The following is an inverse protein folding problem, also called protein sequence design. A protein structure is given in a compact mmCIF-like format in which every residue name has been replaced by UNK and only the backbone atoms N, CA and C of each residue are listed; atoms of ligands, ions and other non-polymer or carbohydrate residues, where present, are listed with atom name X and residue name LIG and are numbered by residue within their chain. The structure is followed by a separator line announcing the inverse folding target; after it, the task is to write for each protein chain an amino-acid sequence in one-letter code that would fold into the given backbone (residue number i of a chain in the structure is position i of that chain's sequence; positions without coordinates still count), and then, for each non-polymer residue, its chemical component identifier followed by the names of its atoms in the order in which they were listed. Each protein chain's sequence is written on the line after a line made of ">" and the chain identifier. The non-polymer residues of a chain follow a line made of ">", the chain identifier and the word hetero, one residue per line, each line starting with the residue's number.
data_IF_390337593330
#
_entry.id   IF_390337593330
#
_cell.length_a   1.000
_cell.length_b   1.000
_cell.length_c   1.000
_cell.angle_alpha   90.00
_cell.angle_beta   90.00
_cell.angle_gamma   90.00
#
_symmetry.space_group_name_H-M   'P 1'
#
loop_
_entity.id
_entity.type
_entity.pdbx_description
1 polymer ?
#
# COMPACT_ATOMS: atom_id res chain seq x y z
N UNK A 1 -26.77 -54.49 -2.81
CA UNK A 1 -27.02 -52.99 -4.01
C UNK A 1 -27.79 -51.97 -3.79
N UNK A 2 -28.79 -52.23 -2.64
CA UNK A 2 -29.60 -50.88 -2.02
C UNK A 2 -28.59 -50.16 -1.44
N UNK A 3 -27.42 -49.85 -0.43
CA UNK A 3 -26.72 -49.69 -0.01
C UNK A 3 -25.99 -48.80 -1.10
N UNK A 4 -25.50 -49.42 -2.29
CA UNK A 4 -24.95 -49.07 -3.07
C UNK A 4 -25.61 -47.48 -4.13
N UNK A 5 -26.61 -47.92 -4.54
CA UNK A 5 -27.31 -47.02 -4.91
C UNK A 5 -28.17 -45.85 -4.27
N UNK A 6 -28.14 -46.11 -2.59
CA UNK A 6 -28.34 -44.75 -1.91
C UNK A 6 -26.87 -44.24 -1.89
N UNK A 7 -25.82 -44.88 -1.68
CA UNK A 7 -24.15 -43.69 -2.16
C UNK A 7 -24.34 -43.41 -2.66
N UNK A 8 -24.69 -43.87 -4.19
CA UNK A 8 -25.22 -42.85 -5.42
C UNK A 8 -25.37 -41.89 -5.29
N UNK A 9 -26.53 -41.81 -4.71
CA UNK A 9 -27.66 -41.09 -4.37
C UNK A 9 -27.20 -40.03 -3.68
N UNK A 10 -26.40 -39.96 -2.73
CA UNK A 10 -26.21 -38.91 -1.48
C UNK A 10 -24.85 -38.43 -1.98
N UNK A 11 -24.24 -39.25 -2.68
CA UNK A 11 -23.18 -38.98 -3.20
C UNK A 11 -23.50 -37.58 -4.26
N UNK A 12 -24.22 -37.73 -5.31
CA UNK A 12 -24.82 -37.15 -6.12
C UNK A 12 -25.69 -35.93 -5.53
N UNK A 13 -26.17 -35.91 -4.51
CA UNK A 13 -26.47 -35.00 -4.15
C UNK A 13 -25.71 -33.72 -2.76
N UNK A 14 -24.67 -34.80 -2.45
CA UNK A 14 -23.96 -33.53 -1.75
C UNK A 14 -22.96 -32.67 -3.25
N UNK A 15 -23.00 -33.41 -3.90
CA UNK A 15 -21.91 -32.81 -5.05
C UNK A 15 -22.63 -31.68 -6.01
N UNK A 16 -24.17 -31.95 -6.14
CA UNK A 16 -24.68 -30.65 -6.25
C UNK A 16 -25.20 -29.59 -5.12
N UNK A 17 -25.28 -29.90 -4.14
CA UNK A 17 -25.30 -28.79 -3.06
C UNK A 17 -23.69 -27.79 -2.93
N UNK A 18 -22.93 -28.48 -2.98
CA UNK A 18 -21.52 -28.00 -2.30
C UNK A 18 -20.49 -27.34 -3.66
N UNK A 19 -19.74 -25.95 -3.36
CA UNK A 19 -19.01 -25.86 -4.90
C UNK A 19 -17.94 -26.70 -4.90
N UNK A 20 -17.51 -26.47 -6.06
CA UNK A 20 -16.33 -26.75 -6.44
C UNK A 20 -15.21 -26.88 -5.85
N UNK A 21 -14.46 -25.62 -5.18
CA UNK A 21 -14.01 -25.23 -4.56
C UNK A 21 -13.96 -26.18 -3.27
N UNK A 22 -15.20 -26.40 -2.62
CA UNK A 22 -15.45 -27.70 -1.13
C UNK A 22 -14.87 -28.90 -1.55
N UNK A 23 -15.24 -29.32 -2.25
CA UNK A 23 -15.00 -31.18 -3.02
C UNK A 23 -13.33 -31.11 -3.29
N UNK A 24 -12.61 -29.87 -3.43
CA UNK A 24 -10.84 -30.16 -3.62
C UNK A 24 -10.48 -29.69 -1.89
N UNK A 25 -10.88 -28.57 -1.25
CA UNK A 25 -10.45 -28.20 0.02
C UNK A 25 -10.66 -28.22 0.96
N UNK A 26 -12.08 -28.94 0.80
CA UNK A 26 -12.77 -29.11 2.30
C UNK A 26 -13.36 -30.70 2.42
N UNK A 27 -13.07 -31.58 2.38
CA UNK A 27 -13.18 -33.02 2.20
C UNK A 27 -13.56 -33.40 3.44
N UNK A 28 -12.95 -32.91 4.58
CA UNK A 28 -13.59 -33.36 5.64
C UNK A 28 -15.12 -32.94 6.20
N UNK A 29 -15.74 -32.42 6.00
CA UNK A 29 -16.89 -31.46 6.02
C UNK A 29 -17.81 -32.49 4.94
N UNK A 30 -17.71 -32.47 3.56
CA UNK A 30 -18.80 -33.24 2.79
C UNK A 30 -18.94 -34.88 3.11
N UNK A 31 -16.83 -35.28 3.77
CA UNK A 31 -17.43 -36.74 4.52
C UNK A 31 -18.19 -37.08 5.51
N UNK A 32 -18.65 -36.20 6.66
CA UNK A 32 -19.27 -36.28 7.46
C UNK A 32 -20.57 -35.90 6.71
N UNK A 33 -21.16 -34.92 6.21
CA UNK A 33 -22.17 -34.81 5.00
C UNK A 33 -22.70 -35.98 4.57
N UNK A 34 -21.67 -37.04 3.83
CA UNK A 34 -22.26 -37.83 3.46
C UNK A 34 -22.13 -38.96 4.58
N UNK A 35 -21.54 -39.37 5.34
CA UNK A 35 -21.66 -40.27 6.56
C UNK A 35 -23.20 -40.22 7.07
N UNK A 36 -23.56 -39.24 7.64
CA UNK A 36 -24.74 -38.74 7.88
C UNK A 36 -25.98 -38.83 7.09
N UNK A 37 -25.82 -39.14 5.80
CA UNK A 37 -26.85 -39.30 4.65
C UNK A 37 -27.27 -40.35 4.52
N UNK A 38 -25.80 -41.62 4.78
CA UNK A 38 -26.22 -42.72 4.31
C UNK A 38 -26.43 -43.72 5.45
N UNK A 39 -25.50 -43.12 6.63
CA UNK A 39 -26.05 -43.74 7.83
C UNK A 39 -27.61 -43.87 8.65
N UNK A 40 -28.31 -42.68 8.28
CA UNK A 40 -29.74 -42.70 8.32
C UNK A 40 -30.64 -43.80 7.89
N UNK A 41 -30.42 -44.11 6.76
CA UNK A 41 -31.18 -45.34 5.91
C UNK A 41 -30.55 -46.70 5.80
N UNK A 42 -29.32 -46.52 6.38
CA UNK A 42 -28.64 -48.25 6.11
C UNK A 42 -28.99 -48.66 7.71
N UNK A 43 -29.46 -47.71 8.81
CA UNK A 43 -29.63 -48.66 10.30
C UNK A 43 -31.03 -49.27 10.05
N UNK A 44 -31.78 -48.86 9.07
CA UNK A 44 -33.14 -49.62 8.56
C UNK A 44 -32.83 -50.95 7.94
N UNK A 45 -31.69 -51.49 7.54
CA UNK A 45 -31.20 -52.60 6.96
C UNK A 45 -30.61 -52.91 7.89
N UNK A 46 -30.17 -53.08 9.42
CA UNK A 46 -28.79 -53.05 10.14
C UNK A 46 -27.50 -53.52 9.45
N UNK A 47 -27.17 -52.59 8.91
CA UNK A 47 -25.74 -52.25 8.43
C UNK A 47 -25.10 -51.09 9.28
N UNK A 48 -24.33 -51.27 9.94
CA UNK A 48 -23.30 -50.34 10.74
C UNK A 48 -22.20 -49.83 9.20
N UNK A 49 -22.11 -48.10 9.58
CA UNK A 49 -21.21 -47.97 8.42
C UNK A 49 -20.04 -46.94 9.49
N UNK A 50 -18.45 -47.15 9.17
CA UNK A 50 -17.55 -46.93 9.93
C UNK A 50 -17.22 -45.62 9.72
N UNK A 51 -16.52 -45.42 8.38
CA UNK A 51 -16.41 -44.33 7.54
C UNK A 51 -16.62 -44.04 6.37
N UNK A 52 -16.93 -43.01 5.89
CA UNK A 52 -17.29 -42.72 4.56
C UNK A 52 -16.00 -41.41 3.80
N UNK A 53 -15.70 -41.92 2.92
CA UNK A 53 -14.22 -41.14 1.93
C UNK A 53 -14.47 -40.97 0.77
N UNK A 54 -14.05 -39.63 0.25
CA UNK A 54 -14.06 -39.57 -1.06
C UNK A 54 -12.89 -39.75 -1.71
N UNK A 55 -12.78 -40.18 -2.61
CA UNK A 55 -11.18 -41.13 -3.13
C UNK A 55 -10.93 -40.30 -4.50
N UNK A 56 -11.32 -40.24 -5.41
CA UNK A 56 -11.40 -39.14 -6.29
C UNK A 56 -11.56 -38.38 -7.23
N UNK A 57 -11.68 -37.37 -7.45
CA UNK A 57 -12.28 -36.15 -8.47
C UNK A 57 -12.17 -36.39 -9.82
N UNK A 58 -12.67 -36.94 -11.01
CA UNK A 58 -12.03 -36.75 -12.16
C UNK A 58 -12.61 -35.25 -12.44
N UNK A 59 -11.73 -34.47 -12.82
CA UNK A 59 -12.68 -33.28 -13.58
C UNK A 59 -11.97 -33.12 -15.50
N UNK A 60 -12.32 -32.68 -16.10
CA UNK A 60 -12.70 -32.77 -17.69
C UNK A 60 -10.84 -31.33 -17.76
N UNK A 61 -10.04 -31.90 -18.72
CA UNK A 61 -8.65 -31.41 -19.01
C UNK A 61 -8.76 -30.08 -19.18
N UNK A 62 -9.97 -28.83 -19.72
CA UNK A 62 -10.49 -28.10 -20.46
C UNK A 62 -10.50 -27.73 -18.62
N UNK A 63 -11.03 -27.72 -18.02
CA UNK A 63 -11.52 -27.43 -16.66
C UNK A 63 -10.22 -26.97 -15.54
N UNK A 64 -9.43 -28.27 -15.65
CA UNK A 64 -7.99 -28.27 -14.86
C UNK A 64 -7.53 -26.98 -15.15
N UNK A 65 -7.26 -27.27 -16.81
CA UNK A 65 -5.90 -25.69 -17.20
C UNK A 65 -7.08 -24.43 -16.84
N UNK A 66 -8.20 -24.09 -17.28
CA UNK A 66 -8.25 -22.95 -16.83
C UNK A 66 -8.36 -22.63 -15.01
N UNK A 67 -9.04 -23.58 -14.63
CA UNK A 67 -8.47 -22.85 -12.81
C UNK A 67 -6.85 -23.10 -12.50
N UNK A 68 -5.90 -23.53 -12.84
CA UNK A 68 -5.18 -23.71 -13.28
C UNK A 68 -4.88 -22.04 -13.51
N UNK A 69 -4.81 -21.72 -14.59
CA UNK A 69 -4.27 -19.93 -15.23
C UNK A 69 -5.17 -19.11 -13.88
N UNK A 70 -6.51 -19.46 -13.31
CA UNK A 70 -6.86 -19.04 -12.86
C UNK A 70 -6.14 -18.66 -11.11
N UNK A 71 -5.78 -19.73 -10.60
CA UNK A 71 -5.31 -19.39 -9.43
C UNK A 71 -3.94 -19.40 -9.65
N UNK A 72 -2.77 -19.08 -10.74
CA UNK A 72 -2.05 -18.59 -11.29
C UNK A 72 -1.79 -16.63 -11.13
N UNK A 73 -2.98 -16.25 -11.88
CA UNK A 73 -3.79 -15.41 -11.91
C UNK A 73 -3.71 -14.15 -10.59
N UNK A 74 -4.61 -15.29 -9.48
CA UNK A 74 -4.96 -14.70 -8.46
C UNK A 74 -3.53 -14.61 -7.39
N UNK A 75 -2.90 -15.88 -7.42
CA UNK A 75 -1.21 -15.76 -6.99
C UNK A 75 -0.78 -14.62 -7.28
N UNK A 76 -0.38 -14.33 -8.28
CA UNK A 76 0.18 -13.30 -8.87
C UNK A 76 -0.04 -11.75 -8.25
N UNK A 77 -1.78 -11.75 -8.78
CA UNK A 77 -2.63 -10.54 -8.26
C UNK A 77 -1.75 -10.24 -6.93
N UNK A 78 -2.18 -11.42 -6.12
CA UNK A 78 -1.63 -11.65 -4.21
C UNK A 78 -0.09 -11.03 -4.19
N UNK A 79 0.55 -11.74 -5.38
CA UNK A 79 1.66 -11.32 -4.65
C UNK A 79 2.22 -9.73 -5.01
N UNK A 80 1.63 -9.19 -5.89
CA UNK A 80 2.05 -7.69 -6.30
C UNK A 80 1.02 -6.87 -5.67
N UNK A 81 0.33 -7.51 -4.48
CA UNK A 81 -0.40 -6.72 -3.66
C UNK A 81 0.28 -6.60 -2.55
N UNK A 82 1.26 -7.74 -2.33
CA UNK A 82 1.94 -7.46 -1.15
C UNK A 82 2.87 -7.11 -1.03
N UNK A 83 3.56 -6.80 -2.63
CA UNK A 83 5.26 -6.48 -2.74
C UNK A 83 5.08 -4.77 -2.91
N UNK A 84 3.71 -4.31 -2.98
CA UNK A 84 3.87 -3.36 -3.19
C UNK A 84 3.40 -2.47 -1.71
N UNK A 85 2.71 -3.05 -0.78
CA UNK A 85 2.41 -2.99 0.32
C UNK A 85 3.84 -3.23 1.42
N UNK A 86 4.77 -3.95 0.81
CA UNK A 86 6.29 -4.43 1.67
C UNK A 86 7.12 -3.20 1.10
N UNK A 87 6.92 -2.76 0.02
CA UNK A 87 8.18 -1.54 -0.79
C UNK A 87 7.62 0.07 -0.02
N UNK A 88 5.98 0.41 -0.03
CA UNK A 88 5.41 1.40 0.39
C UNK A 88 6.11 1.37 2.08
N UNK A 89 5.89 0.30 2.74
CA UNK A 89 6.36 0.07 4.01
C UNK A 89 8.01 0.29 4.03
N UNK A 90 8.55 -0.37 3.40
CA UNK A 90 9.76 -0.07 3.10
C UNK A 90 10.22 1.38 3.13
N UNK A 91 10.03 1.58 2.20
CA UNK A 91 9.84 3.67 1.91
C UNK A 91 9.65 4.83 2.80
N UNK A 92 8.60 4.19 3.95
CA UNK A 92 8.41 4.79 5.08
C UNK A 92 9.42 4.64 6.27
N UNK A 93 9.63 3.55 6.44
CA UNK A 93 10.69 3.36 7.59
C UNK A 93 12.41 3.77 7.22
N UNK A 94 11.97 4.22 5.71
CA UNK A 94 13.52 4.64 5.11
C UNK A 94 13.53 6.36 5.13
N UNK A 95 12.26 6.75 4.67
CA UNK A 95 12.16 8.02 5.38
C UNK A 95 12.40 8.51 6.49
N UNK A 96 11.74 7.74 7.63
CA UNK A 96 11.82 7.89 8.88
C UNK A 96 13.46 7.76 9.28
N UNK A 97 14.01 6.23 9.03
CA UNK A 97 15.74 6.75 9.24
C UNK A 97 16.26 8.14 8.52
N UNK A 98 16.26 8.57 7.07
CA UNK A 98 16.86 9.73 6.66
C UNK A 98 16.53 10.60 7.35
N UNK A 99 15.34 11.02 8.39
CA UNK A 99 15.03 12.03 9.23
C UNK A 99 15.64 12.04 10.15
N UNK A 100 15.67 11.33 10.64
CA UNK A 100 16.29 11.17 12.57
C UNK A 100 18.27 10.91 11.83
N UNK A 101 18.73 10.64 10.78
CA UNK A 101 19.93 10.64 10.19
C UNK A 101 20.23 12.19 9.94
N UNK A 102 19.06 13.00 9.28
CA UNK A 102 19.47 14.25 8.79
C UNK A 102 19.48 15.52 10.11
N UNK A 103 18.86 15.00 11.22
CA UNK A 103 18.87 15.86 12.63
C UNK A 103 20.15 15.44 13.60
N UNK A 104 20.92 14.61 12.85
CA UNK A 104 21.79 13.94 13.75
C UNK A 104 23.32 13.50 12.59
N UNK A 105 23.84 14.89 12.35
CA UNK A 105 24.97 14.79 11.39
C UNK A 105 26.10 13.57 11.70
N UNK A 106 26.35 13.45 12.56
CA UNK A 106 27.26 12.15 13.42
C UNK A 106 26.56 10.98 12.94
N UNK A 107 25.46 10.56 12.48
CA UNK A 107 25.07 9.25 11.81
C UNK A 107 25.27 8.95 10.56
N UNK A 108 25.01 10.39 9.68
CA UNK A 108 25.44 10.41 8.52
C UNK A 108 26.76 10.04 8.31
N UNK A 109 27.72 10.61 8.62
CA UNK A 109 29.50 10.57 9.09
C UNK A 109 29.72 9.43 9.61
N UNK A 110 29.17 8.19 10.46
CA UNK A 110 29.08 6.65 10.92
C UNK A 110 28.15 5.95 9.69
N UNK A 111 27.54 6.37 9.22
CA UNK A 111 27.09 5.83 7.78
C UNK A 111 28.18 5.74 6.69
N UNK A 112 28.59 6.70 6.25
CA UNK A 112 29.56 6.93 5.24
C UNK A 112 30.54 6.09 5.38
N UNK A 113 31.45 5.96 6.45
CA UNK A 113 32.27 5.23 7.33
C UNK A 113 31.89 3.96 7.67
N UNK A 114 30.68 3.18 7.10
CA UNK A 114 30.35 1.92 7.63
C UNK A 114 29.95 1.32 5.93
N UNK A 115 29.48 2.41 5.29
CA UNK A 115 29.36 2.10 3.82
C UNK A 115 31.33 1.61 3.12
N UNK A 116 31.96 2.67 3.51
CA UNK A 116 33.40 2.76 3.05
C UNK A 116 34.13 1.31 3.30
N UNK A 117 34.05 0.81 4.63
CA UNK A 117 34.28 -0.29 5.33
C UNK A 117 33.59 -2.04 4.54
N UNK A 118 31.91 -1.57 4.43
CA UNK A 118 31.45 -2.63 3.49
C UNK A 118 32.15 -3.14 1.93
N UNK A 119 32.30 -1.58 1.65
CA UNK A 119 32.73 -1.45 -0.09
C UNK A 119 34.09 -2.02 -0.36
N UNK A 120 34.90 -1.72 0.85
CA UNK A 120 36.53 -1.85 0.91
C UNK A 120 36.51 -3.63 1.13
N UNK A 121 35.56 -4.52 1.81
CA UNK A 121 35.82 -5.64 2.32
C UNK A 121 35.23 -6.27 1.11
N UNK A 122 33.95 -5.49 -0.58
CA UNK A 122 34.17 -6.33 -1.71
C UNK A 122 35.32 -6.46 -2.82
N UNK A 123 36.89 -6.52 -2.49
CA UNK A 123 38.04 -6.60 -2.95
C UNK A 123 37.61 -4.57 -4.07
N UNK A 124 37.07 -4.13 -4.38
CA UNK A 124 37.26 -2.77 -5.54
C UNK A 124 38.60 -2.49 -5.57
N UNK A 125 39.69 -1.97 -6.12
CA UNK A 125 40.76 -1.39 -5.97
C UNK A 125 40.79 0.04 -6.49
N UNK A 126 39.57 0.10 -6.76
CA UNK A 126 39.24 2.24 -6.98
C UNK A 126 38.12 2.18 -6.30
N UNK A 127 38.60 3.32 -5.39
CA UNK A 127 37.55 3.92 -4.40
C UNK A 127 37.11 5.71 -4.83
N UNK A 128 36.01 5.46 -5.48
CA UNK A 128 35.64 6.72 -5.79
C UNK A 128 35.08 7.00 -4.53
N UNK A 129 35.39 8.33 -3.52
CA UNK A 129 35.01 8.79 -2.73
C UNK A 129 34.00 10.02 -2.84
N UNK A 130 32.86 10.22 -3.06
CA UNK A 130 32.65 11.91 -3.29
C UNK A 130 33.03 12.74 -2.50
N UNK A 131 33.71 13.51 -2.35
CA UNK A 131 34.59 14.29 -1.69
C UNK A 131 33.36 15.46 -1.42
N UNK A 132 32.74 15.95 0.22
CA UNK A 132 32.02 17.13 0.24
C UNK A 132 32.55 18.45 0.04
N UNK A 133 31.52 19.50 -1.05
CA UNK A 133 32.27 20.55 -0.97
C UNK A 133 32.47 21.65 -0.26
N UNK A 134 31.99 21.30 0.82
CA UNK A 134 32.00 22.07 2.42
C UNK A 134 33.55 22.47 2.62
N UNK A 135 34.36 21.04 2.81
CA UNK A 135 35.50 21.03 3.10
C UNK A 135 36.50 21.72 1.91
N UNK A 136 36.16 21.40 0.32
CA UNK A 136 36.47 22.27 -0.06
C UNK A 136 36.23 24.19 -0.33
N UNK A 137 35.50 24.50 0.52
CA UNK A 137 35.41 25.85 1.14
C UNK A 137 36.23 26.48 1.92
N UNK A 138 36.04 24.99 2.71
CA UNK A 138 37.31 25.87 4.43
C UNK A 138 38.47 25.63 3.31
N UNK A 139 39.06 24.84 2.48
CA UNK A 139 40.13 24.80 1.81
C UNK A 139 40.94 26.04 1.30
N UNK A 140 39.70 26.49 0.23
CA UNK A 140 39.55 28.20 -0.36
C UNK A 140 40.36 28.90 0.72
N UNK A 141 39.20 29.08 1.53
CA UNK A 141 39.14 29.92 2.66
C UNK A 141 40.12 29.96 3.39
N UNK A 142 41.27 28.53 3.47
CA UNK A 142 42.17 28.72 3.81
C UNK A 142 43.72 29.43 2.61
N UNK A 143 43.08 28.99 1.97
CA UNK A 143 44.19 29.51 0.57
C UNK A 143 44.36 31.59 0.67
N UNK A 144 43.38 31.91 0.63
CA UNK A 144 42.97 33.36 0.86
C UNK A 144 43.93 33.61 1.39
N UNK A 145 44.70 34.51 0.87
CA UNK A 145 45.69 35.78 1.68
C UNK A 145 44.77 36.81 2.00
N UNK A 146 44.92 37.02 3.12
CA UNK A 146 44.80 38.36 3.81
C UNK A 146 45.05 39.74 2.65
N UNK A 147 43.95 40.02 1.87
CA UNK A 147 43.90 41.26 0.92
C UNK A 147 44.18 42.32 1.65
N UNK A 148 45.68 43.47 1.60
CA UNK A 148 45.90 43.94 2.67
C UNK A 148 44.36 45.41 2.68
N UNK A 149 44.55 45.91 4.24
CA UNK A 149 43.19 46.51 4.17
C UNK A 149 43.42 48.23 3.41
N UNK A 150 42.68 48.96 2.94
CA UNK A 150 41.94 50.19 2.40
C UNK A 150 42.49 50.98 3.11
N UNK A 151 43.48 51.45 3.40
CA UNK A 151 44.46 52.75 3.88
C UNK A 151 43.50 53.75 3.17
N UNK A 152 43.04 54.17 4.66
CA UNK A 152 41.94 55.82 5.01
C UNK A 152 43.12 56.46 4.26
N UNK A 153 42.78 57.29 2.93
CA UNK A 153 42.82 59.02 2.54
C UNK A 153 41.52 59.11 2.73
N UNK A 154 41.40 60.61 3.25
CA UNK A 154 40.20 61.79 4.03
C UNK A 154 41.19 62.64 2.84
N UNK A 155 40.32 63.94 2.75
CA UNK A 155 39.22 64.22 2.63
C UNK A 155 38.75 65.25 1.21
N UNK A 156 37.89 65.76 0.07
CA UNK A 156 38.30 66.69 -0.81
C UNK A 156 36.68 66.77 -0.50
N UNK A 157 36.44 67.76 0.18
CA UNK A 157 35.58 69.07 -0.11
C UNK A 157 33.87 69.14 -0.69
N UNK A 158 32.80 68.71 -0.37
CA UNK A 158 31.73 70.04 -0.81
C UNK A 158 30.98 69.59 -1.55
N UNK A 159 29.96 69.03 -1.93
CA UNK A 159 27.99 68.88 -1.67
C UNK A 159 27.62 70.41 -2.60
N UNK A 160 26.78 70.25 -3.39
CA UNK A 160 25.23 69.89 -2.44
C UNK A 160 24.24 69.57 -3.16
N UNK A 161 23.41 68.63 -2.51
CA UNK A 161 21.85 68.30 -2.81
C UNK A 161 20.72 69.06 -3.88
N UNK A 162 20.31 68.45 -4.45
CA UNK A 162 18.52 68.88 -4.86
C UNK A 162 18.10 68.13 -5.16
N UNK A 163 17.26 66.96 -4.58
CA UNK A 163 15.86 66.63 -4.84
C UNK A 163 15.20 66.79 -6.16
N UNK A 164 14.43 65.77 -6.22
CA UNK A 164 13.13 65.62 -6.99
C UNK A 164 13.59 64.66 -8.35
N UNK A 165 12.48 63.31 -8.86
CA UNK A 165 11.18 63.16 -7.99
C UNK A 165 10.94 61.21 -8.85
N UNK A 166 10.46 60.28 -8.55
CA UNK A 166 9.79 59.47 -9.33
C UNK A 166 9.65 59.14 -10.63
N UNK A 167 9.43 57.93 -11.05
CA UNK A 167 8.65 57.01 -12.08
C UNK A 167 10.29 56.50 -12.56
N UNK A 168 10.30 54.88 -12.30
CA UNK A 168 9.08 53.83 -13.00
C UNK A 168 9.39 52.54 -12.38
N UNK A 169 8.91 51.81 -11.28
CA UNK A 169 8.98 50.58 -11.34
C UNK A 169 8.33 49.89 -12.33
N UNK A 170 9.01 48.99 -13.01
CA UNK A 170 8.31 48.09 -14.31
C UNK A 170 8.97 46.53 -13.74
N UNK A 171 8.35 45.91 -12.76
CA UNK A 171 8.39 44.33 -12.77
C UNK A 171 7.22 43.69 -13.82
N UNK A 172 7.53 42.84 -14.55
CA UNK A 172 6.45 41.95 -15.17
C UNK A 172 6.08 41.08 -13.82
N UNK A 173 4.96 41.31 -13.25
CA UNK A 173 4.10 40.29 -12.38
C UNK A 173 3.67 39.13 -13.69
N UNK A 174 3.92 37.48 -13.56
CA UNK A 174 3.21 36.48 -13.74
C UNK A 174 2.49 35.93 -12.88
N UNK A 175 1.45 36.31 -12.93
CA UNK A 175 0.00 35.52 -12.65
C UNK A 175 0.16 34.25 -12.12
N UNK A 176 -0.10 33.33 -11.28
CA UNK A 176 -1.00 31.93 -11.24
C UNK A 176 -2.27 32.12 -11.66
N UNK A 177 -2.18 30.69 -12.62
CA UNK A 177 -3.79 30.30 -12.85
C UNK A 177 -3.72 29.68 -11.83
N UNK A 178 -5.19 30.33 -11.13
CA UNK A 178 -6.35 29.58 -10.64
C UNK A 178 -7.42 29.28 -11.84
N UNK A 179 -7.48 27.75 -11.69
CA UNK A 179 -8.30 26.67 -12.25
C UNK A 179 -9.65 26.60 -10.95
N UNK A 180 -10.64 27.30 -11.67
CA UNK A 180 -12.13 27.13 -10.65
C UNK A 180 -12.75 25.82 -10.96
N UNK A 181 -13.02 25.41 -10.19
CA UNK A 181 -13.79 24.33 -10.17
C UNK A 181 -15.14 24.64 -9.04
N UNK A 182 -15.92 25.42 -10.43
CA UNK A 182 -17.19 26.13 -9.42
C UNK A 182 -17.63 24.61 -9.22
N UNK A 183 -18.01 25.37 -7.33
CA UNK A 183 -19.33 24.58 -6.43
C UNK A 183 -20.68 25.28 -6.52
N UNK A 184 -21.28 25.41 -7.14
CA UNK A 184 -22.56 25.78 -6.97
C UNK A 184 -23.66 25.48 -5.75
N UNK A 185 -23.79 25.95 -4.59
CA UNK A 185 -24.98 25.74 -3.96
C UNK A 185 -26.26 26.06 -4.29
N UNK A 186 -27.50 25.55 -4.42
CA UNK A 186 -28.82 25.80 -4.88
C UNK A 186 -29.41 25.14 -3.89
N UNK A 187 -29.66 24.97 -2.23
CA UNK A 187 -30.97 25.19 -1.89
C UNK A 187 -32.19 23.97 -1.87
N UNK A 188 -32.73 23.34 -1.19
CA UNK A 188 -33.76 23.93 -0.46
C UNK A 188 -35.12 22.58 -1.03
N UNK A 189 -35.25 21.29 -0.26
CA UNK A 189 -36.08 20.70 -0.25
C UNK A 189 -37.04 20.55 1.49
N UNK A 190 -37.84 20.64 1.75
CA UNK A 190 -38.71 21.24 3.21
C UNK A 190 -38.51 19.47 3.97
N UNK A 191 -38.01 19.56 5.04
CA UNK A 191 -38.88 18.57 5.91
C UNK A 191 -40.31 17.96 6.44
N UNK A 192 -40.43 17.30 5.76
CA UNK A 192 -41.98 16.64 6.12
C UNK A 192 -42.09 16.60 7.29
N UNK A 193 -42.58 17.73 8.24
CA UNK A 193 -43.06 17.28 9.53
C UNK A 193 -44.36 16.57 9.68
N UNK A 194 -44.25 16.25 11.16
CA UNK A 194 -44.78 15.14 11.62
C UNK A 194 -46.34 16.24 12.55
N UNK A 195 -47.33 15.22 12.80
CA UNK A 195 -48.72 15.92 13.62
C UNK A 195 -49.72 15.68 12.75
N UNK A 196 -51.20 15.43 13.00
CA UNK A 196 -51.56 15.13 14.40
C UNK A 196 -52.67 14.18 14.38
N UNK A 197 -53.44 14.03 15.27
CA UNK A 197 -55.06 13.07 15.80
C UNK A 197 -55.22 11.67 14.73
N UNK A 198 -55.69 11.30 15.36
CA UNK A 198 -56.39 11.05 16.63
C UNK A 198 -57.74 9.89 16.38
N UNK A 199 -58.00 8.78 17.91
CA UNK A 199 -58.88 8.52 18.11
C UNK A 199 -59.24 7.15 17.43
N UNK A 200 -58.83 6.03 18.21
CA UNK A 200 -59.93 5.21 18.82
C UNK A 200 -59.37 3.76 19.55
N UNK A 201 -59.33 3.92 21.04
CA UNK A 201 -60.80 3.28 21.87
C UNK A 201 -60.06 1.78 21.93
N UNK A 202 -59.50 0.68 23.27
CA UNK A 202 -60.06 0.55 24.25
C UNK A 202 -60.79 -0.99 24.18
N UNK A 203 -60.46 -2.00 24.83
CA UNK A 203 -61.32 -3.06 25.34
C UNK A 203 -61.10 -4.16 24.11
N UNK A 204 -60.45 -5.36 24.58
CA UNK A 204 -60.91 -6.38 25.56
C UNK A 204 -59.67 -7.52 25.69
#
# INVERSE_FOLDING_TARGET
>A
FAVSQMAQTSLRSIIGKSDLDDLLSNREKLNQGLELMIDSPAMGWGVQIDRVEIKDVSLPETMKRSMARQAEADRERRARVINADAELQASKKLAEAAGVMSEQPAALQLRLLQTVVAVAAEKNSTLVLPFPVELLRFLERAQQPAAPAPEQARPATAQPVRESVEQSVQQPVLEPVEQSVQEQPSSLVPPLGSDSEGSKTRQD
#
